data_IF_817882615425
#
_entry.id   IF_817882615425
#
_cell.length_a   1.000
_cell.length_b   1.000
_cell.length_c   1.000
_cell.angle_alpha   90.00
_cell.angle_beta   90.00
_cell.angle_gamma   90.00
#
_symmetry.space_group_name_H-M   'P 1'
#
loop_
_entity.id
_entity.type
_entity.pdbx_description
1 polymer ?
#
# COMPACT_ATOMS: atom_id res chain seq x y z
N UNK A 1 -19.09 6.41 -35.46
CA UNK A 1 -18.67 5.07 -34.58
C UNK A 1 -17.42 4.56 -34.24
N UNK A 2 -17.24 5.85 -33.52
CA UNK A 2 -15.77 6.00 -32.77
C UNK A 2 -16.45 5.40 -31.27
N UNK A 3 -17.11 5.69 -30.82
CA UNK A 3 -17.70 5.78 -28.91
C UNK A 3 -17.46 4.93 -28.37
N UNK A 4 -18.14 3.39 -29.05
CA UNK A 4 -18.76 2.51 -28.64
C UNK A 4 -17.22 1.30 -28.51
N UNK A 5 -16.24 1.57 -28.82
CA UNK A 5 -14.85 1.26 -28.69
C UNK A 5 -14.18 1.51 -27.51
N UNK A 6 -14.05 2.74 -27.06
CA UNK A 6 -13.29 3.19 -25.76
C UNK A 6 -14.29 2.90 -24.81
N UNK A 7 -15.89 2.50 -24.61
CA UNK A 7 -16.73 2.32 -23.57
C UNK A 7 -16.13 0.64 -23.17
N UNK A 8 -15.95 0.03 -24.19
CA UNK A 8 -15.64 -1.56 -23.95
C UNK A 8 -14.50 -1.76 -23.73
N UNK A 9 -13.72 -1.44 -24.10
CA UNK A 9 -12.23 -1.49 -23.54
C UNK A 9 -12.15 -1.07 -22.05
N UNK A 10 -13.01 0.32 -21.54
CA UNK A 10 -12.79 0.62 -20.46
C UNK A 10 -13.50 -0.32 -19.12
N UNK A 11 -14.34 -0.64 -19.64
CA UNK A 11 -15.32 -1.79 -19.10
C UNK A 11 -14.71 -2.98 -18.39
N UNK A 12 -13.53 -3.35 -19.69
CA UNK A 12 -12.63 -4.88 -19.24
C UNK A 12 -11.45 -4.55 -18.11
N UNK A 13 -10.78 -3.37 -19.01
CA UNK A 13 -9.55 -3.10 -17.68
C UNK A 13 -10.30 -2.84 -16.44
N UNK A 14 -11.36 -2.40 -16.36
CA UNK A 14 -11.90 -2.08 -15.41
C UNK A 14 -12.25 -3.01 -14.33
N UNK A 15 -12.46 -4.33 -15.24
CA UNK A 15 -12.39 -5.68 -14.18
C UNK A 15 -11.46 -6.29 -13.55
N UNK A 16 -10.43 -5.76 -13.68
CA UNK A 16 -8.87 -6.19 -13.80
C UNK A 16 -8.35 -5.11 -12.61
N UNK A 17 -8.49 -3.80 -12.52
CA UNK A 17 -8.15 -2.65 -11.79
C UNK A 17 -9.15 -2.57 -10.65
N UNK A 18 -8.38 -2.13 -9.58
CA UNK A 18 -8.85 -1.59 -8.43
C UNK A 18 -8.51 -0.75 -8.03
N UNK A 19 -9.81 0.42 -8.16
CA UNK A 19 -9.69 2.10 -8.18
C UNK A 19 -9.89 2.72 -6.78
N UNK A 20 -9.07 3.11 -6.30
CA UNK A 20 -8.96 4.10 -5.05
C UNK A 20 -9.85 5.18 -5.13
N UNK A 21 -11.36 5.36 -5.30
CA UNK A 21 -12.02 6.09 -5.83
C UNK A 21 -12.74 7.05 -4.40
N UNK A 22 -12.80 6.60 -3.73
CA UNK A 22 -13.58 6.99 -2.09
C UNK A 22 -12.75 7.90 -1.61
N UNK A 23 -11.87 8.70 -1.60
CA UNK A 23 -11.01 9.39 -0.74
C UNK A 23 -12.35 10.72 -1.28
N UNK A 24 -11.51 11.61 0.10
CA UNK A 24 -12.60 12.84 0.06
C UNK A 24 -11.49 14.09 0.59
N UNK A 25 -10.44 13.83 0.98
CA UNK A 25 -9.45 14.57 1.75
C UNK A 25 -7.55 14.18 0.77
N UNK A 26 -7.55 13.10 -0.32
CA UNK A 26 -7.17 12.75 -1.15
C UNK A 26 -7.51 12.97 -2.83
N UNK A 27 -6.79 13.25 -3.59
CA UNK A 27 -7.22 13.50 -4.98
C UNK A 27 -6.28 13.45 -5.88
N UNK A 28 -6.26 12.82 -6.72
CA UNK A 28 -5.16 12.75 -7.84
C UNK A 28 -5.40 13.84 -9.06
N UNK A 29 -5.10 15.14 -9.35
CA UNK A 29 -5.91 16.10 -9.96
C UNK A 29 -5.57 16.05 -10.99
N UNK A 30 -4.06 16.03 -11.83
CA UNK A 30 -3.73 15.64 -12.97
C UNK A 30 -2.59 15.41 -12.90
N UNK A 31 -1.76 14.16 -14.21
CA UNK A 31 -0.85 14.10 -14.46
C UNK A 31 -0.36 13.94 -15.59
N UNK A 32 1.21 14.23 -15.77
CA UNK A 32 1.45 14.28 -17.27
C UNK A 32 3.15 14.12 -17.23
N UNK A 33 4.32 13.87 -18.26
CA UNK A 33 5.84 14.20 -18.43
C UNK A 33 6.07 13.72 -17.19
N UNK A 34 6.06 12.40 -16.86
CA UNK A 34 6.65 12.08 -15.15
C UNK A 34 6.26 12.60 -14.31
N UNK A 35 5.35 13.50 -14.01
CA UNK A 35 4.54 14.02 -12.58
C UNK A 35 3.06 13.86 -12.58
N UNK A 36 3.16 14.14 -11.54
CA UNK A 36 1.49 14.29 -10.81
C UNK A 36 1.21 15.20 -10.20
N UNK A 37 0.08 16.27 -10.09
CA UNK A 37 -0.55 17.16 -9.11
C UNK A 37 -1.75 16.48 -8.30
N UNK A 38 -1.33 16.40 -6.74
CA UNK A 38 -2.38 15.80 -5.76
C UNK A 38 -2.68 16.96 -5.06
N UNK A 39 -4.13 16.63 -4.46
CA UNK A 39 -4.24 17.34 -3.35
C UNK A 39 -3.92 16.65 -2.08
N UNK A 40 -3.80 16.86 -1.11
CA UNK A 40 -3.56 16.07 0.22
C UNK A 40 -4.10 17.06 1.22
N UNK A 41 -5.61 16.78 1.55
CA UNK A 41 -5.91 18.08 2.78
C UNK A 41 -6.47 19.14 1.89
N UNK A 42 -5.94 20.29 2.21
CA UNK A 42 -5.98 21.99 1.58
C UNK A 42 -4.31 22.10 0.83
N UNK A 43 -3.31 20.94 1.35
CA UNK A 43 -2.48 21.59 0.42
C UNK A 43 -2.26 20.29 -0.46
N UNK A 44 -1.56 21.16 -1.71
CA UNK A 44 -1.29 20.62 -3.15
C UNK A 44 0.18 20.68 -3.36
N UNK A 45 0.83 18.89 -3.72
CA UNK A 45 1.97 18.77 -4.08
C UNK A 45 2.14 18.43 -5.52
N UNK A 46 3.63 18.72 -6.03
CA UNK A 46 3.67 18.31 -7.08
C UNK A 46 4.84 17.09 -6.79
N UNK A 47 5.25 15.79 -7.81
CA UNK A 47 5.90 15.22 -7.35
C UNK A 47 6.02 14.37 -8.35
N UNK A 48 7.28 13.21 -8.97
CA UNK A 48 7.49 12.80 -9.75
C UNK A 48 6.88 11.53 -9.50
N UNK A 49 6.49 11.04 -10.44
CA UNK A 49 5.83 9.52 -10.65
C UNK A 49 6.42 8.64 -12.15
N UNK A 50 6.78 7.91 -12.02
CA UNK A 50 7.90 7.15 -13.58
C UNK A 50 6.68 6.58 -14.26
N UNK A 51 5.28 5.94 -13.99
CA UNK A 51 4.44 5.16 -14.48
C UNK A 51 3.60 5.92 -15.70
N UNK A 52 4.24 7.75 -15.09
CA UNK A 52 3.38 8.51 -16.21
C UNK A 52 4.42 9.21 -17.41
N UNK A 53 3.59 8.27 -18.00
CA UNK A 53 4.66 8.33 -19.53
C UNK A 53 4.12 9.03 -20.94
N UNK A 54 2.73 9.93 -20.60
CA UNK A 54 1.93 10.59 -21.11
C UNK A 54 2.31 11.80 -20.75
N UNK A 55 1.71 12.87 -22.00
CA UNK A 55 2.14 14.58 -22.23
C UNK A 55 0.91 14.82 -21.19
N UNK A 56 1.60 16.46 -20.74
CA UNK A 56 0.50 17.18 -19.77
C UNK A 56 -0.38 17.46 -20.74
N UNK A 57 -1.92 17.61 -20.45
CA UNK A 57 -3.03 18.11 -20.79
C UNK A 57 -3.11 19.72 -20.57
N UNK A 58 -3.05 20.30 -19.38
CA UNK A 58 -3.45 21.91 -19.09
C UNK A 58 -2.36 22.55 -18.26
N UNK A 59 -1.82 23.42 -18.75
CA UNK A 59 -0.72 23.87 -17.89
C UNK A 59 -0.62 24.87 -16.96
N UNK A 60 -1.96 25.25 -16.92
CA UNK A 60 -2.14 26.03 -15.28
C UNK A 60 -2.21 25.46 -14.63
N UNK A 61 -2.61 25.00 -14.25
CA UNK A 61 -2.65 23.66 -13.05
C UNK A 61 -1.42 22.90 -12.12
N UNK A 62 -0.48 23.38 -13.34
CA UNK A 62 1.24 22.95 -13.01
C UNK A 62 1.48 23.98 -12.30
N UNK A 63 1.36 24.89 -12.28
CA UNK A 63 1.68 26.48 -11.73
C UNK A 63 0.99 26.16 -10.72
N UNK A 64 -0.14 25.71 -9.75
CA UNK A 64 -0.97 25.71 -8.44
C UNK A 64 -0.82 24.65 -7.54
N UNK A 65 0.68 24.71 -7.08
CA UNK A 65 0.87 23.54 -5.84
C UNK A 65 1.69 24.65 -4.62
N UNK A 66 1.83 23.80 -3.66
CA UNK A 66 2.64 24.47 -2.25
C UNK A 66 3.65 24.01 -1.90
N UNK A 67 3.95 22.42 -2.51
CA UNK A 67 5.39 21.82 -2.23
C UNK A 67 5.52 21.16 -3.81
N UNK A 68 6.56 21.41 -4.01
CA UNK A 68 7.36 20.72 -5.56
C UNK A 68 8.71 19.56 -5.05
N UNK A 69 8.75 18.10 -5.63
CA UNK A 69 9.63 17.57 -4.87
C UNK A 69 10.21 17.10 -6.54
N UNK A 70 11.35 17.75 -6.35
CA UNK A 70 12.61 17.61 -7.22
C UNK A 70 13.59 16.75 -7.18
N UNK A 71 13.39 15.30 -8.02
CA UNK A 71 14.41 14.47 -8.20
C UNK A 71 15.63 14.79 -8.62
N UNK A 72 16.67 14.34 -8.09
CA UNK A 72 17.79 14.03 -8.41
C UNK A 72 18.44 13.01 -9.49
N UNK A 73 19.15 13.16 -10.20
CA UNK A 73 19.70 12.02 -11.17
C UNK A 73 20.81 11.61 -10.29
N UNK A 74 21.17 12.10 -9.41
CA UNK A 74 22.32 11.00 -8.34
C UNK A 74 21.56 10.03 -7.11
N UNK A 75 19.91 10.34 -7.33
CA UNK A 75 19.26 9.76 -6.68
C UNK A 75 18.64 10.60 -5.27
N UNK A 76 17.44 10.51 -4.58
CA UNK A 76 16.81 11.08 -3.63
C UNK A 76 16.42 12.35 -4.31
N UNK A 77 16.45 13.96 -3.79
CA UNK A 77 15.88 14.78 -4.20
C UNK A 77 15.82 15.70 -3.05
N UNK A 78 14.37 17.19 -3.16
CA UNK A 78 14.62 18.06 -2.74
C UNK A 78 13.15 18.54 -2.66
N UNK A 79 12.44 19.23 -1.54
CA UNK A 79 11.18 19.92 -2.23
C UNK A 79 11.45 21.26 -1.64
N UNK A 80 10.82 22.06 -2.78
CA UNK A 80 10.46 23.37 -3.00
C UNK A 80 9.43 23.56 -2.44
N UNK A 81 9.26 24.42 -1.42
CA UNK A 81 7.72 25.06 -1.10
C UNK A 81 7.30 26.65 -1.20
N UNK A 82 6.15 26.95 -1.85
CA UNK A 82 6.07 28.07 -2.07
C UNK A 82 5.50 29.02 -0.94
N UNK A 83 4.89 28.01 -0.09
CA UNK A 83 3.85 28.34 1.43
C UNK A 83 4.70 27.90 2.34
N UNK A 84 4.51 28.53 3.61
CA UNK A 84 4.67 27.84 4.43
C UNK A 84 4.20 26.89 5.16
N UNK A 85 4.40 25.65 4.69
CA UNK A 85 3.47 24.83 4.89
C UNK A 85 4.09 24.16 6.68
N UNK A 86 2.73 23.36 7.05
CA UNK A 86 3.41 22.77 8.64
C UNK A 86 4.38 21.72 8.05
N UNK A 87 5.19 20.99 9.14
CA UNK A 87 5.84 19.70 9.10
C UNK A 87 5.02 18.48 8.78
N UNK A 88 3.83 18.55 9.75
CA UNK A 88 2.93 17.51 9.40
C UNK A 88 1.30 18.03 9.28
N UNK A 89 0.50 17.24 8.57
CA UNK A 89 -1.12 17.80 8.90
C UNK A 89 -1.49 15.69 8.60
N UNK A 90 -2.88 16.34 8.61
CA UNK A 90 -3.71 14.99 8.89
C UNK A 90 -4.45 14.99 7.90
N UNK A 91 -5.00 13.80 7.43
CA UNK A 91 -6.11 13.07 6.13
C UNK A 91 -6.41 12.15 6.64
N UNK A 92 -8.28 12.33 6.42
CA UNK A 92 -8.80 11.41 6.82
C UNK A 92 -9.33 9.97 5.35
N UNK A 93 -9.34 8.53 5.69
CA UNK A 93 -9.80 7.81 5.18
C UNK A 93 -11.31 6.99 5.13
N UNK A 94 -12.34 7.64 5.19
CA UNK A 94 -13.38 6.99 5.72
C UNK A 94 -13.25 7.55 7.56
N UNK A 95 -13.82 6.37 8.48
CA UNK A 95 -12.86 6.94 9.65
C UNK A 95 -11.64 6.76 10.61
N UNK A 96 -10.68 6.21 9.44
CA UNK A 96 -9.39 6.35 9.72
C UNK A 96 -8.78 7.55 9.04
N UNK A 97 -7.47 8.16 10.53
CA UNK A 97 -7.02 9.06 9.98
C UNK A 97 -5.05 9.21 10.25
N UNK A 98 -4.78 9.75 9.40
CA UNK A 98 -3.28 9.45 9.27
C UNK A 98 -2.47 10.68 9.37
N UNK A 99 -1.68 10.71 9.43
CA UNK A 99 -0.45 12.04 9.86
C UNK A 99 0.27 11.46 8.11
N UNK A 100 0.21 12.87 7.42
CA UNK A 100 1.20 13.29 6.02
C UNK A 100 2.43 13.79 6.50
N UNK A 101 3.02 13.84 6.14
CA UNK A 101 4.21 14.89 6.02
C UNK A 101 5.51 14.59 4.55
N UNK A 102 5.65 15.48 4.18
CA UNK A 102 6.69 15.58 2.75
C UNK A 102 8.49 14.93 4.13
N UNK A 103 8.59 14.17 3.41
CA UNK A 103 9.95 13.20 3.69
C UNK A 103 11.03 13.71 2.85
N UNK A 104 12.14 12.90 3.49
CA UNK A 104 13.41 13.52 1.95
C UNK A 104 13.17 12.72 0.85
N UNK A 105 12.36 11.90 0.83
CA UNK A 105 12.01 11.34 -0.23
C UNK A 105 10.92 11.82 -0.50
N UNK A 106 10.61 11.59 -2.18
CA UNK A 106 9.04 11.95 -2.71
C UNK A 106 8.02 11.29 -1.92
N UNK A 107 8.29 10.91 -0.55
CA UNK A 107 6.96 9.85 -0.16
C UNK A 107 6.17 10.98 0.86
N UNK A 108 5.35 10.47 0.94
CA UNK A 108 4.27 11.71 2.46
C UNK A 108 3.96 10.71 3.22
N UNK A 109 4.19 9.48 3.59
CA UNK A 109 3.92 8.57 4.63
C UNK A 109 2.95 8.02 4.29
N UNK A 110 1.92 8.02 3.21
CA UNK A 110 0.67 7.53 2.67
C UNK A 110 0.72 6.87 1.32
N UNK A 111 0.34 5.77 0.89
CA UNK A 111 -0.23 5.52 -0.56
C UNK A 111 -1.26 5.23 -0.95
N UNK A 112 -2.09 6.05 -1.66
CA UNK A 112 -3.42 6.65 -1.10
C UNK A 112 -4.35 5.46 -2.12
N UNK A 113 -3.11 4.87 -3.08
CA UNK A 113 -4.16 3.77 -3.97
C UNK A 113 -4.34 2.39 -2.77
N UNK A 114 -3.62 2.09 -1.62
CA UNK A 114 -3.83 0.86 -0.98
C UNK A 114 -5.37 1.05 -0.71
N UNK A 115 -5.94 2.36 -0.29
CA UNK A 115 -7.49 2.11 -0.02
C UNK A 115 -8.43 1.03 0.07
N UNK A 116 -8.05 0.48 -1.74
CA UNK A 116 -8.57 -0.52 -1.93
C UNK A 116 -8.65 -2.17 -0.95
N UNK A 117 -7.48 -1.64 -0.84
CA UNK A 117 -6.96 -2.92 0.04
C UNK A 117 -7.22 -2.49 1.57
N UNK A 118 -7.12 -1.73 1.94
CA UNK A 118 -7.82 -1.33 3.14
C UNK A 118 -9.18 -1.81 3.49
N UNK A 119 -9.82 -1.36 2.31
CA UNK A 119 -11.58 -2.25 2.71
C UNK A 119 -11.47 -3.27 2.08
N UNK A 120 -10.70 -3.79 1.85
CA UNK A 120 -11.07 -5.55 1.85
C UNK A 120 -10.64 -6.47 3.03
N UNK A 121 -9.42 -5.83 3.43
CA UNK A 121 -9.04 -5.98 4.82
C UNK A 121 -10.08 -5.83 5.71
N UNK A 122 -10.75 -4.66 5.64
CA UNK A 122 -11.88 -4.11 6.56
C UNK A 122 -12.98 -5.38 6.31
N UNK A 123 -12.97 -5.56 5.71
CA UNK A 123 -14.43 -6.51 4.89
C UNK A 123 -14.24 -8.20 5.47
N UNK A 124 -12.53 -8.96 5.30
CA UNK A 124 -12.46 -9.75 5.29
C UNK A 124 -12.24 -10.00 7.39
N UNK A 125 -11.55 -8.94 8.00
CA UNK A 125 -11.52 -9.10 9.40
C UNK A 125 -13.46 -8.96 9.78
N UNK A 126 -13.97 -8.30 9.68
CA UNK A 126 -15.59 -8.12 9.75
C UNK A 126 -16.30 -9.47 9.58
N UNK A 127 -16.00 -10.05 8.55
CA UNK A 127 -16.83 -11.42 8.08
C UNK A 127 -16.06 -12.09 8.13
N UNK A 128 -15.10 -12.45 9.42
CA UNK A 128 -14.51 -13.67 10.11
C UNK A 128 -15.16 -14.01 10.90
N UNK A 129 -15.84 -15.33 11.01
CA UNK A 129 -16.83 -15.92 11.87
C UNK A 129 -15.90 -16.60 13.26
N UNK A 130 -14.82 -16.59 13.29
CA UNK A 130 -13.86 -17.41 14.15
C UNK A 130 -13.89 -16.29 15.42
N UNK A 131 -13.73 -16.70 16.82
CA UNK A 131 -13.42 -15.50 17.88
C UNK A 131 -12.15 -14.61 18.15
N UNK A 132 -10.98 -15.06 17.39
CA UNK A 132 -9.88 -14.25 17.89
C UNK A 132 -8.95 -14.32 16.32
N UNK A 133 -9.46 -13.39 15.81
CA UNK A 133 -8.96 -12.87 14.24
C UNK A 133 -7.19 -12.27 14.99
N UNK A 134 -6.34 -13.12 14.18
CA UNK A 134 -5.02 -12.25 14.23
C UNK A 134 -4.69 -11.90 12.96
N UNK A 135 -4.22 -10.96 12.89
CA UNK A 135 -3.73 -9.91 11.41
C UNK A 135 -1.87 -9.71 11.48
N UNK A 136 -1.34 -10.37 10.80
CA UNK A 136 0.02 -9.76 10.78
C UNK A 136 -0.16 -9.11 9.74
N UNK A 137 0.65 -7.82 9.60
CA UNK A 137 1.18 -6.73 8.65
C UNK A 137 2.36 -6.70 8.65
N UNK A 138 3.40 -7.58 7.73
CA UNK A 138 4.47 -7.01 6.45
C UNK A 138 4.84 -6.25 6.31
N UNK A 139 6.28 -5.62 6.83
CA UNK A 139 6.83 -4.62 5.44
C UNK A 139 5.47 -3.36 5.38
N UNK A 140 5.25 -2.79 7.05
CA UNK A 140 4.05 -2.35 7.41
C UNK A 140 4.11 -0.72 7.41
N UNK A 141 5.40 -0.59 6.84
CA UNK A 141 5.36 1.04 6.95
C UNK A 141 5.44 1.86 7.92
N UNK A 142 4.06 3.22 7.71
CA UNK A 142 3.38 3.74 8.74
C UNK A 142 2.04 3.22 9.47
N UNK A 143 2.04 1.90 8.82
CA UNK A 143 0.97 1.13 9.22
C UNK A 143 -0.88 1.37 8.77
N UNK A 144 -1.07 2.18 7.67
CA UNK A 144 -2.56 2.05 7.18
C UNK A 144 -3.21 0.93 6.96
N UNK A 145 -2.79 -0.02 6.76
CA UNK A 145 -3.33 -1.28 6.74
C UNK A 145 -3.29 -1.67 8.12
N UNK A 146 -2.32 -1.74 9.37
CA UNK A 146 -2.60 -1.97 10.37
C UNK A 146 -3.78 -1.44 10.71
N UNK A 147 -3.97 -0.17 10.84
CA UNK A 147 -5.03 0.89 11.78
C UNK A 147 -6.54 -0.18 11.08
N UNK A 148 -6.51 -0.09 9.44
CA UNK A 148 -7.81 -0.66 8.76
C UNK A 148 -8.26 -1.90 9.81
N UNK A 149 -7.13 -2.78 9.66
CA UNK A 149 -7.37 -4.55 10.45
C UNK A 149 -7.73 -4.28 11.56
N UNK A 150 -7.01 -3.22 12.52
CA UNK A 150 -7.51 -3.30 13.95
C UNK A 150 -8.81 -2.46 14.16
N UNK A 151 -8.91 -1.45 13.40
CA UNK A 151 -10.38 -0.65 13.08
C UNK A 151 -11.73 -1.64 12.77
N UNK A 152 -11.58 -2.88 11.94
CA UNK A 152 -12.37 -3.29 11.59
C UNK A 152 -13.03 -4.51 12.89
N UNK A 153 -11.78 -4.66 13.98
CA UNK A 153 -12.30 -5.24 15.21
C UNK A 153 -10.96 -6.65 14.73
N UNK A 154 -10.28 -6.81 14.37
CA UNK A 154 -8.76 -7.99 14.50
C UNK A 154 -8.87 -8.04 16.22
N UNK A 155 -8.60 -9.51 16.67
CA UNK A 155 -8.04 -9.32 18.10
C UNK A 155 -7.06 -9.01 18.40
N UNK A 156 -5.76 -9.07 17.30
CA UNK A 156 -4.68 -8.78 17.18
C UNK A 156 -4.18 -8.36 16.04
N UNK A 157 -3.51 -7.14 16.11
CA UNK A 157 -2.38 -6.93 14.92
C UNK A 157 -1.09 -6.95 15.17
N UNK A 158 -0.47 -7.73 14.32
CA UNK A 158 0.95 -7.55 14.82
C UNK A 158 1.95 -6.55 13.82
N UNK A 159 2.21 -5.72 13.49
CA UNK A 159 2.73 -4.41 12.86
C UNK A 159 4.24 -4.51 12.63
N UNK A 160 4.78 -5.50 11.71
CA UNK A 160 7.03 -5.56 11.60
C UNK A 160 7.10 -4.79 10.34
N UNK A 161 8.01 -3.72 10.78
CA UNK A 161 8.62 -2.95 10.04
C UNK A 161 10.56 -2.76 10.52
N UNK A 162 11.08 -2.96 9.51
CA UNK A 162 12.80 -3.00 9.61
C UNK A 162 12.96 -1.60 10.15
N UNK A 163 12.52 -0.46 9.99
CA UNK A 163 12.71 1.02 10.03
C UNK A 163 11.46 1.14 11.69
N UNK A 164 12.58 2.16 12.44
CA UNK A 164 12.17 2.51 13.98
C UNK A 164 11.23 3.46 13.92
N UNK A 165 11.99 4.50 12.52
CA UNK A 165 11.13 5.83 12.42
C UNK A 165 9.57 5.51 11.73
N UNK A 166 9.26 4.33 10.73
CA UNK A 166 7.99 4.28 10.45
C UNK A 166 6.89 3.54 10.98
N UNK A 167 7.83 2.95 12.35
CA UNK A 167 7.01 1.60 13.17
C UNK A 167 6.88 3.00 14.62
N UNK A 168 7.93 4.24 14.62
CA UNK A 168 7.04 4.93 15.39
C UNK A 168 6.06 6.13 15.06
N UNK A 169 5.80 6.21 14.00
CA UNK A 169 5.09 7.16 13.11
C UNK A 169 3.67 5.94 13.10
N UNK A 170 3.62 4.89 12.77
CA UNK A 170 2.64 3.90 12.88
C UNK A 170 1.82 3.86 14.26
N UNK A 171 2.59 4.03 15.04
CA UNK A 171 2.28 4.55 16.39
C UNK A 171 1.33 5.84 17.07
N UNK A 172 1.92 6.86 16.00
CA UNK A 172 1.30 7.98 16.08
C UNK A 172 0.14 8.13 14.96
N UNK A 173 0.06 7.68 14.04
CA UNK A 173 -1.37 6.97 13.04
C UNK A 173 -2.31 5.84 14.28
N UNK A 174 -1.96 5.33 14.96
CA UNK A 174 -2.49 4.49 15.87
C UNK A 174 -3.13 5.47 16.46
N UNK A 175 -2.62 6.46 17.51
CA UNK A 175 -3.28 7.61 18.57
C UNK A 175 -4.42 8.30 17.73
N UNK A 176 -4.01 8.50 16.89
CA UNK A 176 -4.86 9.66 15.25
C UNK A 176 -6.26 9.13 15.10
N UNK A 177 -6.25 7.43 15.12
CA UNK A 177 -7.50 6.45 14.72
C UNK A 177 -8.22 6.18 16.23
N UNK A 178 -7.72 6.38 17.43
CA UNK A 178 -8.55 6.46 18.67
C UNK A 178 -8.43 4.66 18.60
N UNK A 179 -6.70 3.85 18.40
CA UNK A 179 -7.07 2.28 18.74
C UNK A 179 -5.80 2.23 19.77
N UNK A 180 -5.78 3.09 20.51
CA UNK A 180 -4.56 3.12 21.68
C UNK A 180 -5.24 1.76 22.91
N UNK A 181 -6.20 1.70 22.90
CA UNK A 181 -7.03 0.23 23.45
C UNK A 181 -7.07 -0.68 22.70
N UNK A 182 -6.88 -0.87 21.22
CA UNK A 182 -6.24 -2.17 20.97
C UNK A 182 -5.05 -3.24 20.77
N UNK A 183 -5.44 -3.92 21.20
CA UNK A 183 -4.17 -5.28 20.60
C UNK A 183 -3.40 -4.70 19.54
N UNK A 184 -2.55 -3.83 19.21
CA UNK A 184 -1.73 -3.66 18.39
C UNK A 184 0.13 -4.20 18.64
N UNK A 185 0.63 -4.80 18.66
CA UNK A 185 2.14 -5.25 18.47
C UNK A 185 2.98 -4.45 17.22
N UNK A 186 3.71 -3.99 17.75
CA UNK A 186 4.80 -2.51 16.95
C UNK A 186 6.53 -3.76 17.48
N UNK A 187 6.33 -4.00 15.94
CA UNK A 187 8.02 -4.97 16.12
C UNK A 187 8.92 -3.79 14.88
N UNK A 188 9.79 -4.22 15.53
CA UNK A 188 10.75 -3.25 14.57
C UNK A 188 11.74 -4.52 14.16
N UNK A 189 12.14 -5.12 13.21
CA UNK A 189 12.65 -6.09 12.49
C UNK A 189 12.85 -7.10 11.34
N UNK A 190 13.49 -7.49 10.75
CA UNK A 190 13.88 -7.86 9.61
C UNK A 190 12.26 -8.95 9.78
N UNK A 191 11.93 -9.02 8.37
CA UNK A 191 10.54 -9.67 8.28
C UNK A 191 11.12 -11.57 8.19
N UNK A 192 12.42 -11.90 7.49
CA UNK A 192 12.65 -13.17 7.29
C UNK A 192 12.84 -13.79 8.82
N UNK A 193 13.44 -13.26 9.58
CA UNK A 193 13.84 -13.30 10.65
C UNK A 193 12.82 -13.72 11.97
N UNK A 194 11.82 -12.62 11.42
CA UNK A 194 10.34 -12.58 12.31
C UNK A 194 9.67 -13.71 12.01
N UNK A 195 9.66 -14.02 10.69
CA UNK A 195 8.62 -15.38 10.55
C UNK A 195 9.61 -16.42 10.67
N UNK A 196 10.52 -16.71 11.23
CA UNK A 196 11.22 -17.83 11.56
C UNK A 196 10.86 -18.00 13.32
N UNK A 197 11.12 -16.89 13.59
CA UNK A 197 10.66 -17.11 14.85
C UNK A 197 9.03 -17.65 15.40
N UNK A 198 8.16 -16.94 14.71
CA UNK A 198 6.68 -17.03 14.78
C UNK A 198 6.06 -18.51 14.65
N UNK A 199 7.10 -18.99 13.20
CA UNK A 199 7.21 -20.60 13.20
C UNK A 199 7.43 -21.04 14.25
N UNK A 200 8.72 -21.39 14.93
CA UNK A 200 9.44 -21.93 15.84
C UNK A 200 8.61 -21.67 16.85
N UNK A 201 8.04 -20.52 17.57
CA UNK A 201 6.84 -20.27 18.37
C UNK A 201 5.31 -21.26 18.55
N UNK A 202 5.07 -21.71 17.24
CA UNK A 202 4.14 -22.30 16.76
C UNK A 202 2.79 -21.47 16.84
N UNK A 203 2.98 -20.02 16.19
CA UNK A 203 2.24 -18.90 16.15
C UNK A 203 1.63 -18.61 15.12
N UNK A 204 0.27 -18.68 14.38
CA UNK A 204 -0.35 -19.13 13.51
C UNK A 204 -1.15 -18.05 13.44
N UNK A 205 -1.27 -17.10 12.34
CA UNK A 205 -2.23 -15.86 11.57
C UNK A 205 -3.59 -16.19 10.68
N UNK A 206 -4.82 -15.88 10.98
CA UNK A 206 -5.82 -15.74 10.35
C UNK A 206 -5.73 -14.80 8.92
N UNK A 207 -5.22 -13.76 9.39
CA UNK A 207 -4.81 -12.61 7.73
C UNK A 207 -3.80 -12.56 8.11
N UNK A 208 -2.70 -12.25 6.48
CA UNK A 208 -1.32 -11.64 6.47
C UNK A 208 -1.42 -10.72 5.02
N UNK A 209 -1.18 -9.60 5.34
CA UNK A 209 -0.89 -8.51 4.56
C UNK A 209 0.97 -8.12 4.21
N UNK A 210 1.31 -8.00 2.84
CA UNK A 210 2.52 -8.26 2.48
C UNK A 210 2.90 -6.90 1.97
N UNK A 211 4.16 -5.81 1.46
CA UNK A 211 4.23 -4.70 1.12
C UNK A 211 5.71 -4.83 0.79
N UNK A 212 6.27 -5.90 0.37
CA UNK A 212 7.54 -6.19 -0.19
C UNK A 212 8.19 -4.94 -0.82
N UNK A 213 9.48 -4.32 -0.50
CA UNK A 213 10.19 -3.43 -1.13
C UNK A 213 10.82 -4.01 -2.63
N UNK A 214 10.82 -3.45 -3.51
CA UNK A 214 11.34 -4.14 -4.62
C UNK A 214 12.96 -4.61 -4.59
N UNK A 215 13.75 -3.36 -3.74
CA UNK A 215 14.82 -3.91 -3.46
C UNK A 215 15.33 -2.83 -2.42
N UNK A 216 15.71 -3.67 -1.49
CA UNK A 216 16.33 -3.49 0.16
C UNK A 216 17.96 -3.81 0.82
N UNK A 217 18.66 -3.36 1.58
CA UNK A 217 20.31 -3.70 1.91
C UNK A 217 19.61 -3.95 3.49
N UNK A 218 20.06 -4.92 4.34
CA UNK A 218 19.89 -5.48 5.80
C UNK A 218 20.77 -4.64 6.35
N UNK A 219 21.04 -4.64 8.04
CA UNK A 219 22.41 -3.82 8.10
C UNK A 219 23.76 -4.79 8.74
N UNK A 220 23.42 -5.85 8.05
CA UNK A 220 24.94 -6.96 7.54
C UNK A 220 25.16 -7.13 6.33
N UNK A 221 24.66 -5.92 5.17
CA UNK A 221 24.89 -6.09 4.21
C UNK A 221 23.86 -6.98 2.67
N UNK A 222 23.10 -7.47 3.63
CA UNK A 222 22.45 -8.53 2.64
C UNK A 222 21.11 -7.88 2.25
N UNK A 223 21.32 -8.35 1.08
CA UNK A 223 20.83 -8.05 -0.18
C UNK A 223 18.99 -8.54 -0.67
N UNK A 224 18.00 -7.57 -0.17
CA UNK A 224 16.83 -8.42 -0.82
C UNK A 224 16.52 -7.44 -2.23
N UNK A 225 16.02 -8.67 -2.69
CA UNK A 225 15.49 -8.68 -4.52
C UNK A 225 14.40 -8.92 -4.64
N UNK A 226 12.97 -8.20 -4.37
CA UNK A 226 11.74 -9.21 -4.46
C UNK A 226 11.75 -10.45 -5.57
N UNK A 227 12.13 -10.22 -7.02
CA UNK A 227 12.30 -11.33 -7.81
C UNK A 227 12.78 -12.87 -7.07
N UNK A 228 14.48 -12.21 -6.84
CA UNK A 228 14.97 -13.34 -5.89
C UNK A 228 14.50 -14.22 -4.44
N UNK A 229 13.70 -13.58 -3.55
CA UNK A 229 13.39 -13.57 -2.40
C UNK A 229 11.78 -14.01 -2.21
N UNK A 230 10.85 -13.52 -2.97
CA UNK A 230 9.27 -13.50 -3.00
C UNK A 230 8.99 -14.90 -2.89
N UNK A 231 9.53 -16.08 -3.40
CA UNK A 231 9.36 -17.31 -2.93
C UNK A 231 9.30 -17.57 -2.08
N UNK A 232 10.76 -17.76 -1.56
CA UNK A 232 10.86 -17.77 0.16
C UNK A 232 9.66 -16.71 1.66
N UNK A 233 9.62 -16.28 0.76
CA UNK A 233 8.87 -15.30 1.94
C UNK A 233 7.21 -15.77 1.95
N UNK A 234 7.09 -16.37 0.94
CA UNK A 234 5.71 -16.92 0.61
C UNK A 234 5.40 -18.13 1.31
N UNK A 235 6.92 -19.08 1.34
CA UNK A 235 6.95 -20.24 1.82
C UNK A 235 6.85 -19.95 3.29
N UNK A 236 7.47 -19.35 3.95
CA UNK A 236 7.42 -18.91 5.25
C UNK A 236 6.45 -18.28 6.16
N UNK A 237 5.75 -17.83 5.06
CA UNK A 237 4.12 -17.14 5.40
C UNK A 237 2.93 -18.17 5.34
N UNK A 238 2.80 -18.99 4.45
CA UNK A 238 2.60 -20.51 4.29
C UNK A 238 2.30 -21.27 5.65
N UNK A 239 3.67 -21.00 6.47
CA UNK A 239 4.02 -21.90 7.17
C UNK A 239 3.39 -21.63 8.55
N UNK A 240 3.18 -19.90 8.56
CA UNK A 240 2.28 -19.41 9.72
C UNK A 240 0.72 -19.30 9.82
N UNK A 241 0.08 -19.33 8.47
CA UNK A 241 -1.00 -19.36 8.96
C UNK A 241 -1.72 -20.84 9.25
N UNK A 242 -2.63 -19.60 10.15
CA UNK A 242 -3.71 -20.59 10.64
C UNK A 242 -4.81 -22.00 9.83
N UNK A 243 -5.13 -22.66 10.25
CA UNK A 243 -5.66 -23.68 9.38
C UNK A 243 -6.90 -22.80 8.42
N UNK A 244 -7.58 -22.18 9.65
CA UNK A 244 -8.80 -21.50 9.35
C UNK A 244 -8.29 -19.76 8.94
N UNK A 245 -7.09 -19.83 8.20
CA UNK A 245 -7.13 -18.26 7.97
C UNK A 245 -7.95 -17.85 6.64
N UNK A 246 -8.27 -16.50 6.51
CA UNK A 246 -8.86 -15.90 5.95
C UNK A 246 -8.59 -15.19 4.56
N UNK A 247 -7.24 -14.50 4.66
CA UNK A 247 -6.93 -13.54 3.75
C UNK A 247 -5.33 -13.92 3.84
N UNK A 248 -4.80 -13.69 2.48
CA UNK A 248 -3.07 -13.07 2.18
C UNK A 248 -3.33 -12.31 1.40
N UNK A 249 -3.00 -11.17 1.83
CA UNK A 249 -2.91 -9.97 0.82
C UNK A 249 -1.07 -9.51 0.51
N UNK A 250 -0.68 -9.49 -1.28
CA UNK A 250 0.55 -9.27 -1.14
C UNK A 250 0.44 -8.01 -2.10
N UNK A 251 1.02 -6.98 -1.89
CA UNK A 251 1.30 -5.30 -2.94
C UNK A 251 2.47 -5.85 -3.81
N UNK A 252 2.70 -4.87 -5.08
CA UNK A 252 4.10 -5.24 -5.47
C UNK A 252 4.40 -3.69 -6.43
N UNK A 253 5.11 -3.09 -6.33
CA UNK A 253 5.42 -1.57 -7.08
C UNK A 253 6.98 -2.15 -8.10
N UNK A 254 6.72 -3.23 -7.77
CA UNK A 254 8.61 -3.77 -8.59
C UNK A 254 8.54 -4.12 -10.51
N UNK A 255 8.96 -2.92 -11.20
CA UNK A 255 9.05 -3.01 -12.45
C UNK A 255 9.06 -4.42 -13.18
N UNK A 256 8.43 -4.53 -14.18
CA UNK A 256 8.40 -6.40 -14.35
C UNK A 256 8.12 -7.39 -13.95
N UNK A 257 7.47 -7.15 -12.92
CA UNK A 257 6.31 -7.77 -11.89
C UNK A 257 4.58 -7.90 -12.90
N UNK A 258 4.61 -8.54 -13.18
CA UNK A 258 3.03 -8.49 -13.69
C UNK A 258 1.76 -9.53 -12.74
N UNK A 259 0.69 -8.67 -12.66
CA UNK A 259 -0.45 -9.57 -12.01
C UNK A 259 -0.23 -11.12 -11.97
N UNK A 260 -0.13 -11.57 -13.60
CA UNK A 260 -0.12 -13.00 -13.84
C UNK A 260 0.86 -13.87 -13.31
N UNK A 261 2.73 -13.00 -13.49
CA UNK A 261 3.54 -13.26 -12.38
C UNK A 261 3.08 -13.97 -11.30
N UNK A 262 2.72 -12.72 -10.51
CA UNK A 262 2.23 -13.11 -9.29
C UNK A 262 0.84 -14.07 -8.95
N UNK A 263 0.39 -14.15 -9.57
CA UNK A 263 -0.68 -14.74 -10.20
C UNK A 263 -0.16 -16.76 -10.16
N UNK A 264 0.61 -16.71 -10.62
CA UNK A 264 1.15 -18.00 -10.68
C UNK A 264 1.57 -17.92 -9.51
N UNK A 265 2.66 -17.55 -8.99
CA UNK A 265 3.80 -17.66 -8.17
C UNK A 265 2.62 -17.75 -6.52
N UNK A 266 1.53 -17.14 -6.24
CA UNK A 266 0.87 -17.63 -5.16
C UNK A 266 -0.06 -18.92 -5.59
N UNK A 267 -0.26 -19.37 -7.13
CA UNK A 267 -1.20 -20.59 -7.22
C UNK A 267 0.09 -21.69 -7.21
N UNK A 268 1.28 -21.44 -7.08
CA UNK A 268 2.28 -22.44 -6.88
C UNK A 268 2.51 -22.78 -5.24
N UNK A 269 2.68 -21.40 -4.24
CA UNK A 269 2.41 -21.42 -2.74
C UNK A 269 0.95 -22.27 -2.35
N UNK A 270 -0.06 -21.53 -2.26
CA UNK A 270 -1.46 -21.63 -1.87
C UNK A 270 -1.91 -22.28 -2.76
N UNK A 271 -2.78 -23.75 -2.18
CA UNK A 271 -3.26 -24.54 -2.83
C UNK A 271 -5.07 -24.97 -2.43
N UNK A 272 -5.57 -24.58 -3.31
CA UNK A 272 -7.09 -24.97 -2.84
C UNK A 272 -7.61 -23.65 -2.08
N UNK A 273 -7.44 -22.52 -3.00
CA UNK A 273 -7.64 -21.40 -2.57
C UNK A 273 -8.19 -20.42 -3.74
N UNK A 274 -9.14 -19.12 -3.43
CA UNK A 274 -9.13 -18.63 -4.69
C UNK A 274 -8.10 -17.71 -4.77
N UNK A 275 -7.66 -17.01 -5.76
CA UNK A 275 -6.70 -16.28 -6.04
C UNK A 275 -7.35 -15.43 -6.83
N UNK A 276 -7.03 -14.18 -6.66
CA UNK A 276 -7.52 -12.55 -7.38
C UNK A 276 -6.25 -11.74 -7.14
N UNK A 277 -5.68 -11.33 -8.41
CA UNK A 277 -4.64 -10.42 -8.65
C UNK A 277 -4.90 -9.44 -10.03
N UNK A 278 -4.33 -8.12 -9.80
CA UNK A 278 -4.97 -7.02 -10.98
C UNK A 278 -4.14 -5.98 -10.10
N UNK A 279 -4.16 -4.94 -11.07
CA UNK A 279 -3.58 -3.41 -10.46
C UNK A 279 -4.45 -2.72 -9.28
N UNK A 280 -3.57 -2.11 -8.98
CA UNK A 280 -4.02 -0.51 -8.05
C UNK A 280 -4.09 0.55 -8.77
N UNK A 281 -5.00 1.61 -9.16
CA UNK A 281 -4.33 2.81 -9.48
C UNK A 281 -5.73 3.76 -8.47
N UNK A 282 -5.25 5.25 -8.93
CA UNK A 282 -6.18 6.45 -8.38
C UNK A 282 -7.06 7.05 -9.86
N UNK A 283 -7.75 7.64 -9.81
CA UNK A 283 -8.49 8.14 -10.66
C UNK A 283 -7.73 9.71 -10.96
N UNK A 284 -7.65 9.80 -12.39
CA UNK A 284 -7.16 11.01 -12.43
C UNK A 284 -8.60 12.26 -12.55
N UNK A 285 -8.83 13.32 -12.07
CA UNK A 285 -9.66 14.19 -11.96
C UNK A 285 -9.58 15.04 -13.86
N UNK A 286 -8.87 15.48 -13.86
CA UNK A 286 -8.50 16.31 -15.01
C UNK A 286 -8.94 15.94 -16.37
N UNK A 287 -8.54 14.35 -16.50
CA UNK A 287 -8.95 13.23 -17.56
C UNK A 287 -10.05 12.57 -17.67
N UNK A 288 -10.60 12.05 -16.76
CA UNK A 288 -10.61 10.76 -16.10
C UNK A 288 -10.43 9.14 -16.46
N UNK A 289 -8.86 9.61 -16.53
CA UNK A 289 -8.11 8.10 -16.32
C UNK A 289 -7.90 7.99 -15.23
N UNK A 290 -6.94 6.64 -15.38
CA UNK A 290 -6.19 5.76 -14.06
C UNK A 290 -4.95 6.20 -14.05
N UNK A 291 -4.36 6.47 -13.26
CA UNK A 291 -3.33 6.52 -12.66
C UNK A 291 -3.11 5.08 -12.38
N UNK A 292 -2.22 3.75 -12.60
CA UNK A 292 -1.43 2.99 -12.15
C UNK A 292 -0.77 3.15 -11.22
N UNK A 293 -0.59 2.16 -10.17
CA UNK A 293 0.10 2.67 -8.99
C UNK A 293 1.16 1.07 -9.09
N UNK A 294 0.46 0.42 -8.64
CA UNK A 294 1.15 -1.15 -8.71
C UNK A 294 0.04 -2.25 -9.07
N UNK A 295 0.70 -3.21 -8.49
CA UNK A 295 -0.02 -4.69 -8.38
C UNK A 295 -0.62 -5.68 -6.83
N UNK A 296 -1.49 -5.84 -7.24
CA UNK A 296 -2.05 -6.87 -5.72
C UNK A 296 -2.12 -8.44 -6.25
N UNK A 297 -1.79 -8.96 -5.02
CA UNK A 297 -2.64 -10.38 -5.12
C UNK A 297 -3.59 -10.95 -3.41
N UNK A 298 -4.75 -11.26 -4.19
CA UNK A 298 -5.37 -11.67 -2.93
C UNK A 298 -5.75 -13.12 -2.91
N UNK A 299 -5.26 -14.21 -1.87
CA UNK A 299 -5.38 -15.01 -1.41
C UNK A 299 -6.46 -15.53 -0.50
N UNK A 300 -7.76 -16.13 -0.55
CA UNK A 300 -8.96 -16.01 0.04
C UNK A 300 -9.26 -17.74 0.21
N UNK A 301 -9.07 -18.46 1.63
CA UNK A 301 -9.87 -19.62 1.57
C UNK A 301 -10.93 -19.58 1.34
N UNK A 302 -11.57 -20.69 0.50
CA UNK A 302 -13.44 -20.86 0.67
C UNK A 302 -13.95 -21.23 1.55
#
# INVERSE_FOLDING_TARGET
MADGYIIYISKEVLLFMKISSDWKDYECIASGDGEKIERWGNVILRRPDPQIIWNKCNNEIWNKWDGFYHRSNKGGGNWEFRTKLKDSWTINYRDLKFKVSPTNFKHTGIFPEQATNWDFIMDKVKSYKGNDMRVLNLFAYTGCATMAASKAGASEVVHVDASRGMVDWAKENMELCNLGEHKIRFIVDDVIKFLEREKRRGRTYHGVIMDPPSYGRGPNGEVWRLEDNLKELLDKVADILDPDYSFVLINSYTTGVSPTSLNNILSLTFKNTKIETGEIGLPITENNLVLPCGIYGRVCKD
#
